data_IF_029880167508
#
_entry.id   IF_029880167508
#
_cell.length_a   1.000
_cell.length_b   1.000
_cell.length_c   1.000
_cell.angle_alpha   90.00
_cell.angle_beta   90.00
_cell.angle_gamma   90.00
#
_symmetry.space_group_name_H-M   'P 1'
#
loop_
_entity.id
_entity.type
_entity.pdbx_description
1 polymer ?
#
# COMPACT_ATOMS: atom_id res chain seq x y z
N UNK A 1 -16.32 21.54 -3.39
CA UNK A 1 -15.14 21.05 -3.31
C UNK A 1 -14.24 21.28 -4.31
N UNK A 2 -13.61 22.91 -4.49
CA UNK A 2 -13.17 23.27 -5.42
C UNK A 2 -11.89 22.56 -6.21
N UNK A 3 -11.51 22.65 -7.48
CA UNK A 3 -10.70 21.79 -8.58
C UNK A 3 -9.42 21.89 -7.80
N UNK A 4 -8.52 22.85 -7.45
CA UNK A 4 -7.13 23.05 -6.43
C UNK A 4 -6.75 21.79 -5.74
N UNK A 5 -7.72 21.39 -4.95
CA UNK A 5 -7.27 20.05 -4.05
C UNK A 5 -6.91 18.75 -5.14
N UNK A 6 -8.06 18.66 -6.47
CA UNK A 6 -8.21 17.88 -7.25
C UNK A 6 -6.70 17.85 -7.99
N UNK A 7 -6.13 18.98 -8.64
CA UNK A 7 -4.94 19.27 -8.53
C UNK A 7 -3.89 19.31 -8.19
N UNK A 8 -4.13 19.38 -6.79
CA UNK A 8 -2.64 18.91 -5.86
C UNK A 8 -2.80 17.87 -5.48
N UNK A 9 -3.84 16.68 -6.08
CA UNK A 9 -3.80 15.32 -5.84
C UNK A 9 -3.45 13.92 -7.49
N UNK A 10 -4.01 15.40 -8.20
CA UNK A 10 -3.48 14.33 -9.38
C UNK A 10 -2.89 15.17 -10.21
N UNK A 11 -2.44 16.37 -10.76
CA UNK A 11 -1.89 17.01 -11.14
C UNK A 11 -0.16 17.87 -10.70
N UNK A 12 -0.39 18.04 -9.74
CA UNK A 12 0.68 18.60 -8.88
C UNK A 12 1.99 17.64 -9.53
N UNK A 13 2.78 16.97 -10.48
CA UNK A 13 3.69 16.42 -10.97
C UNK A 13 4.45 15.40 -9.86
N UNK A 14 5.08 15.44 -9.77
CA UNK A 14 6.28 14.11 -8.77
C UNK A 14 6.08 14.26 -7.17
N UNK A 15 4.92 13.99 -6.53
CA UNK A 15 4.65 14.58 -6.14
C UNK A 15 4.59 13.25 -5.51
N UNK A 16 4.90 12.38 -4.76
CA UNK A 16 4.74 10.53 -3.94
C UNK A 16 3.41 10.85 -3.15
N UNK A 17 2.16 10.35 -3.46
CA UNK A 17 0.93 10.50 -3.35
C UNK A 17 1.65 9.71 -1.67
N UNK A 18 0.97 10.14 -0.81
CA UNK A 18 1.18 10.03 0.28
C UNK A 18 0.18 8.56 1.15
N UNK A 19 -0.60 8.71 0.21
CA UNK A 19 -1.62 7.38 0.34
C UNK A 19 -1.04 5.92 0.04
N UNK A 20 -1.29 4.97 1.05
CA UNK A 20 -1.35 3.75 0.76
C UNK A 20 -2.70 2.76 1.39
N UNK A 21 -3.35 1.72 0.53
CA UNK A 21 -4.56 1.20 0.76
C UNK A 21 -4.53 -0.89 0.58
N UNK A 22 -5.38 -0.75 1.74
CA UNK A 22 -5.85 -2.36 1.29
C UNK A 22 -7.27 -2.48 1.55
N UNK A 23 -7.79 -3.53 0.63
CA UNK A 23 -9.48 -3.94 0.67
C UNK A 23 -9.48 -5.40 1.19
N UNK A 24 -9.87 -5.38 2.15
CA UNK A 24 -10.28 -7.04 3.02
C UNK A 24 -11.33 -7.51 2.83
N UNK A 25 -11.89 -8.68 2.00
CA UNK A 25 -13.14 -8.76 2.02
C UNK A 25 -13.77 -10.32 2.77
N UNK A 26 -14.65 -10.65 3.31
CA UNK A 26 -14.90 -11.55 4.19
C UNK A 26 -15.30 -13.34 2.74
N UNK A 27 -14.13 -13.73 3.42
CA UNK A 27 -13.92 -15.25 2.36
C UNK A 27 -14.53 -15.22 1.06
N UNK A 28 -13.59 -14.13 0.30
CA UNK A 28 -13.73 -14.06 -0.89
C UNK A 28 -13.80 -15.21 -1.83
N UNK A 29 -14.65 -15.42 -2.53
CA UNK A 29 -14.55 -16.66 -3.75
C UNK A 29 -14.04 -16.08 -5.01
N UNK A 30 -13.21 -16.54 -5.58
CA UNK A 30 -12.98 -15.73 -6.95
C UNK A 30 -13.29 -16.61 -8.20
N UNK A 31 -14.52 -15.72 -8.64
CA UNK A 31 -15.21 -16.70 -9.80
C UNK A 31 -14.93 -15.76 -11.10
N UNK A 32 -13.63 -16.32 -11.67
CA UNK A 32 -13.38 -15.46 -13.45
C UNK A 32 -13.22 -14.17 -12.97
N UNK A 33 -14.38 -13.24 -13.29
CA UNK A 33 -14.80 -11.73 -13.54
C UNK A 33 -15.57 -11.39 -11.89
N UNK A 34 -15.90 -12.65 -11.47
CA UNK A 34 -16.80 -11.85 -10.22
C UNK A 34 -15.82 -12.33 -9.12
N UNK A 35 -16.73 -11.79 -7.85
CA UNK A 35 -16.21 -12.47 -6.77
C UNK A 35 -17.56 -12.34 -5.73
N UNK A 36 -17.76 -14.07 -4.99
CA UNK A 36 -18.52 -14.02 -4.17
C UNK A 36 -17.80 -14.02 -2.94
N UNK A 37 -19.01 -12.88 -2.27
CA UNK A 37 -18.55 -12.81 -0.37
C UNK A 37 -18.82 -13.47 0.15
N UNK A 38 -18.26 -14.39 1.41
CA UNK A 38 -19.15 -14.94 2.24
C UNK A 38 -19.36 -14.30 3.53
N UNK A 39 -19.23 -12.72 3.31
CA UNK A 39 -20.25 -12.17 4.13
C UNK A 39 -20.69 -10.17 3.59
N UNK A 40 -21.23 -9.49 4.40
CA UNK A 40 -21.42 -8.15 3.96
C UNK A 40 -20.29 -7.04 4.28
N UNK A 41 -19.57 -7.83 5.14
CA UNK A 41 -18.58 -6.32 5.53
C UNK A 41 -17.60 -6.64 4.75
N UNK A 42 -17.13 -5.16 4.40
CA UNK A 42 -15.42 -4.60 3.75
C UNK A 42 -15.09 -4.07 4.32
N UNK A 43 -13.56 -4.35 4.75
CA UNK A 43 -13.05 -3.31 5.53
C UNK A 43 -11.63 -2.45 4.78
N UNK A 44 -11.33 -1.64 4.59
CA UNK A 44 -10.71 -0.84 4.32
C UNK A 44 -10.07 0.11 5.30
N UNK A 45 -8.15 -0.55 4.93
CA UNK A 45 -7.17 0.15 5.46
C UNK A 45 -6.42 1.16 4.94
N UNK A 46 -6.85 2.51 5.07
CA UNK A 46 -5.94 3.42 4.64
C UNK A 46 -4.93 4.19 5.56
N UNK A 47 -3.21 4.25 4.76
CA UNK A 47 -2.55 5.27 6.08
C UNK A 47 -1.53 6.48 4.95
N UNK A 48 -1.95 7.44 5.79
CA UNK A 48 -0.84 8.47 5.13
C UNK A 48 0.15 8.94 5.90
N UNK A 49 0.65 9.31 5.19
CA UNK A 49 2.21 10.36 5.89
C UNK A 49 2.53 11.12 6.05
N UNK A 50 1.44 12.01 5.44
CA UNK A 50 1.17 13.59 5.57
C UNK A 50 -0.25 14.15 6.92
N UNK A 51 -0.07 14.78 7.52
CA UNK A 51 -1.59 15.30 8.07
C UNK A 51 -2.25 15.98 7.43
N UNK A 52 -2.13 17.30 6.55
CA UNK A 52 -3.05 17.44 5.50
C UNK A 52 -4.08 16.95 4.57
N UNK A 53 -2.65 15.68 3.86
CA UNK A 53 -3.85 14.76 3.02
C UNK A 53 -4.56 13.92 4.10
N UNK A 54 -4.10 13.31 5.15
CA UNK A 54 -5.25 12.89 6.16
C UNK A 54 -6.11 13.23 6.56
N UNK A 55 -6.26 14.61 6.73
CA UNK A 55 -7.04 15.44 7.02
C UNK A 55 -8.28 15.73 6.42
N UNK A 56 -7.51 16.15 4.45
CA UNK A 56 -9.09 15.72 3.54
C UNK A 56 -9.39 15.08 3.30
N UNK A 57 -8.62 13.80 3.36
CA UNK A 57 -9.20 11.88 3.00
C UNK A 57 -10.24 11.55 4.28
N UNK A 58 -10.02 12.25 5.69
CA UNK A 58 -11.30 12.07 7.02
C UNK A 58 -12.19 12.81 6.30
N UNK A 59 -12.59 13.89 6.08
CA UNK A 59 -13.41 14.55 6.14
C UNK A 59 -14.61 14.24 4.97
N UNK A 60 -13.36 14.08 3.76
CA UNK A 60 -14.39 13.30 2.71
C UNK A 60 -15.10 12.21 3.09
N UNK A 61 -14.49 11.24 3.81
CA UNK A 61 -14.74 10.00 4.29
C UNK A 61 -16.13 10.11 4.84
N UNK A 62 -15.88 10.99 6.01
CA UNK A 62 -17.13 11.63 6.99
C UNK A 62 -18.49 12.05 6.38
N UNK A 63 -18.33 12.91 4.79
CA UNK A 63 -19.18 12.86 4.12
C UNK A 63 -20.39 12.29 3.51
N UNK A 64 -19.26 11.49 3.09
CA UNK A 64 -19.49 9.95 2.48
C UNK A 64 -20.20 8.91 3.45
N UNK A 65 -19.99 8.70 4.61
CA UNK A 65 -21.03 8.04 5.93
C UNK A 65 -22.15 8.13 5.73
N UNK A 66 -22.55 6.86 5.14
CA UNK A 66 -24.23 6.86 5.20
C UNK A 66 -24.77 6.43 3.55
N UNK A 67 -23.96 7.10 2.51
CA UNK A 67 -23.95 7.16 1.32
C UNK A 67 -24.18 5.93 0.70
N UNK A 68 -24.47 5.82 -0.63
CA UNK A 68 -24.77 4.30 -1.13
C UNK A 68 -23.65 5.03 -2.33
N UNK A 69 -23.10 3.81 -2.57
CA UNK A 69 -22.16 3.33 -3.84
C UNK A 69 -22.57 2.56 -4.34
N UNK A 70 -23.17 2.75 -5.83
CA UNK A 70 -23.39 1.75 -6.78
C UNK A 70 -22.19 0.73 -7.27
N UNK A 71 -21.75 -0.71 -7.14
CA UNK A 71 -20.44 -1.16 -7.65
C UNK A 71 -21.17 -2.22 -8.36
N UNK A 72 -22.06 -2.17 -9.27
CA UNK A 72 -22.54 -2.71 -10.71
C UNK A 72 -23.20 -4.02 -10.14
N UNK A 73 -23.69 -4.68 -10.92
CA UNK A 73 -24.67 -5.71 -11.04
C UNK A 73 -25.49 -5.75 -9.81
N UNK A 74 -26.29 -4.74 -9.32
CA UNK A 74 -26.93 -4.43 -8.37
C UNK A 74 -26.63 -4.38 -7.42
N UNK A 75 -25.71 -4.28 -6.68
CA UNK A 75 -24.66 -4.07 -5.51
C UNK A 75 -24.59 -3.03 -5.09
N UNK A 76 -24.45 -2.86 -4.05
CA UNK A 76 -23.77 -1.21 -3.32
C UNK A 76 -22.79 -1.39 -2.53
N UNK A 77 -21.89 -0.56 -1.88
CA UNK A 77 -21.98 -0.31 -0.66
C UNK A 77 -22.03 1.12 -0.01
N UNK A 78 -21.60 0.84 1.23
CA UNK A 78 -22.44 1.72 2.10
C UNK A 78 -20.89 2.10 3.28
N UNK A 79 -20.41 3.01 3.63
CA UNK A 79 -19.54 3.19 4.28
C UNK A 79 -20.36 3.44 5.99
N UNK A 80 -20.83 2.57 6.61
CA UNK A 80 -20.64 2.42 8.00
C UNK A 80 -20.30 2.86 9.01
N UNK A 81 -18.67 2.75 8.75
CA UNK A 81 -17.91 3.36 10.32
C UNK A 81 -16.70 3.89 10.02
N UNK A 82 -16.01 4.90 10.26
CA UNK A 82 -14.83 4.88 10.23
C UNK A 82 -14.18 4.85 11.40
N UNK A 83 -13.01 4.32 11.78
CA UNK A 83 -11.97 4.36 12.95
C UNK A 83 -10.89 4.98 12.48
N UNK A 84 -10.29 5.92 13.31
CA UNK A 84 -9.07 6.57 13.55
C UNK A 84 -8.32 5.30 14.33
N UNK A 85 -6.82 4.57 13.81
CA UNK A 85 -6.38 3.72 14.46
C UNK A 85 -4.89 4.42 14.49
N UNK A 86 -4.41 4.40 16.09
CA UNK A 86 -2.83 4.76 16.52
C UNK A 86 -2.20 3.96 15.77
N UNK A 87 -1.21 4.00 15.03
CA UNK A 87 -0.18 4.11 14.69
C UNK A 87 1.13 3.13 15.53
N UNK A 88 1.08 1.97 15.53
CA UNK A 88 2.36 1.55 16.54
C UNK A 88 3.99 2.56 15.75
N UNK A 89 4.59 2.20 17.06
CA UNK A 89 6.35 2.56 16.64
C UNK A 89 7.21 1.69 16.84
N UNK A 90 8.06 1.12 15.70
CA UNK A 90 9.01 0.68 15.87
C UNK A 90 10.46 1.23 16.75
N UNK A 91 10.54 0.30 17.87
CA UNK A 91 11.51 1.01 18.64
C UNK A 91 12.65 0.47 18.50
N UNK A 92 13.18 -0.80 17.33
CA UNK A 92 14.20 -1.69 17.51
C UNK A 92 14.78 -1.46 15.91
N UNK A 93 15.98 -1.55 15.38
CA UNK A 93 16.27 -1.46 14.13
C UNK A 93 16.11 -2.79 13.39
N UNK A 94 15.10 -3.43 14.15
CA UNK A 94 14.61 -4.93 13.29
C UNK A 94 13.08 -4.59 13.66
N UNK A 95 12.23 -4.90 12.29
CA UNK A 95 10.90 -5.17 12.37
C UNK A 95 10.09 -6.23 11.61
N UNK A 96 9.10 -6.96 11.85
CA UNK A 96 8.48 -8.64 10.98
C UNK A 96 7.59 -7.24 10.27
N UNK A 97 6.84 -7.46 9.47
CA UNK A 97 5.80 -6.82 8.58
C UNK A 97 4.84 -7.92 7.81
N UNK A 98 3.57 -7.53 8.14
CA UNK A 98 2.22 -8.35 7.31
C UNK A 98 2.11 -8.01 5.84
N UNK A 99 2.21 -8.21 4.99
CA UNK A 99 1.82 -7.77 3.57
C UNK A 99 -0.09 -7.88 3.71
N UNK A 100 -0.87 -6.53 3.81
CA UNK A 100 -2.66 -6.14 3.51
C UNK A 100 -2.29 -6.15 1.95
N UNK A 101 -1.50 -5.29 1.61
CA UNK A 101 -1.80 -5.30 0.18
C UNK A 101 -0.65 -5.69 -0.54
N UNK A 102 -0.80 -6.25 -1.53
CA UNK A 102 0.43 -7.05 -2.64
C UNK A 102 1.86 -6.19 -2.72
N UNK A 103 2.94 -6.13 -2.43
CA UNK A 103 3.76 -5.43 -3.21
C UNK A 103 4.40 -5.66 -4.33
N UNK A 104 4.49 -4.99 -5.26
CA UNK A 104 4.96 -4.42 -6.38
C UNK A 104 6.68 -3.49 -6.28
N UNK A 105 7.12 -4.04 -7.31
CA UNK A 105 8.59 -3.36 -7.47
C UNK A 105 8.20 -3.32 -8.68
N UNK A 106 8.25 -1.67 -9.37
CA UNK A 106 8.94 -1.66 -10.84
C UNK A 106 10.31 -1.34 -11.02
N UNK A 107 10.56 -2.23 -12.14
CA UNK A 107 12.21 -2.10 -12.11
C UNK A 107 12.96 -0.92 -12.44
N UNK A 108 12.57 -0.30 -13.72
CA UNK A 108 12.80 1.26 -13.85
C UNK A 108 11.52 2.10 -14.97
N UNK A 109 11.63 3.17 -15.05
CA UNK A 109 10.38 4.32 -15.07
C UNK A 109 10.10 3.83 -16.79
N UNK A 110 11.44 3.29 -17.31
CA UNK A 110 10.99 2.75 -19.08
C UNK A 110 10.27 1.62 -19.14
N UNK A 111 10.51 1.08 -18.35
CA UNK A 111 10.17 -0.43 -18.59
C UNK A 111 8.39 -0.70 -17.39
N UNK A 112 7.18 -1.11 -18.22
CA UNK A 112 6.61 -1.43 -17.82
C UNK A 112 7.22 -2.77 -17.17
N UNK A 113 8.07 -3.35 -16.40
CA UNK A 113 8.15 -4.27 -16.07
C UNK A 113 8.33 -4.22 -14.73
N UNK A 114 7.19 -5.27 -13.71
CA UNK A 114 7.16 -5.47 -12.48
C UNK A 114 8.00 -6.75 -11.74
N UNK A 115 8.62 -6.16 -10.70
CA UNK A 115 9.41 -7.19 -10.08
C UNK A 115 8.55 -8.15 -8.59
N UNK A 116 8.83 -9.31 -8.30
CA UNK A 116 8.59 -9.86 -7.05
C UNK A 116 9.14 -10.24 -6.36
N UNK A 117 9.18 -11.51 -5.48
CA UNK A 117 10.26 -11.77 -4.50
C UNK A 117 11.07 -13.10 -4.96
N UNK A 118 10.37 -13.34 -6.16
CA UNK A 118 10.83 -14.50 -6.70
C UNK A 118 12.57 -14.03 -7.69
N UNK A 119 11.97 -12.36 -7.97
CA UNK A 119 13.42 -11.87 -9.02
C UNK A 119 14.56 -11.55 -7.88
N UNK A 120 15.78 -11.65 -7.98
CA UNK A 120 17.16 -11.80 -7.74
C UNK A 120 17.48 -10.37 -7.35
N UNK A 121 16.96 -9.44 -8.21
CA UNK A 121 17.13 -8.26 -7.33
C UNK A 121 16.34 -7.33 -6.22
N UNK A 122 15.06 -8.11 -6.21
CA UNK A 122 13.94 -7.60 -5.57
C UNK A 122 14.69 -6.89 -4.26
N UNK A 123 15.29 -6.65 -3.53
CA UNK A 123 15.74 -6.16 -2.25
C UNK A 123 16.80 -4.91 -2.74
N UNK A 124 17.02 -4.89 -3.78
CA UNK A 124 18.13 -3.67 -4.30
C UNK A 124 16.88 -2.47 -5.09
N UNK A 125 15.85 -2.93 -5.85
CA UNK A 125 14.89 -2.41 -6.46
C UNK A 125 13.73 -1.54 -5.31
N UNK A 126 13.70 -2.49 -4.15
CA UNK A 126 12.86 -1.75 -2.55
C UNK A 126 13.99 -0.48 -2.50
N UNK A 127 15.15 -0.92 -2.12
CA UNK A 127 16.45 0.21 -1.96
C UNK A 127 15.99 0.94 -2.33
N UNK A 128 16.28 1.39 -4.05
CA UNK A 128 15.72 2.13 -4.72
C UNK A 128 15.06 3.19 -4.57
N UNK A 129 13.34 2.63 -4.64
CA UNK A 129 12.29 3.07 -4.48
C UNK A 129 12.11 4.04 -2.76
N UNK A 130 13.29 3.37 -1.94
CA UNK A 130 13.12 4.00 -0.47
C UNK A 130 14.04 5.40 -0.36
N UNK A 131 15.30 4.90 -1.85
CA UNK A 131 15.81 6.25 -1.98
C UNK A 131 15.64 7.35 -2.24
N UNK A 132 14.20 6.87 -3.80
CA UNK A 132 13.49 7.90 -4.21
C UNK A 132 13.03 8.83 -3.16
N UNK A 133 12.27 8.17 -2.17
CA UNK A 133 11.16 8.77 -0.93
C UNK A 133 12.05 9.47 0.38
N UNK A 134 12.97 8.92 0.67
CA UNK A 134 14.10 9.27 1.87
C UNK A 134 15.56 9.48 1.40
N UNK A 135 15.80 10.29 0.29
CA UNK A 135 17.14 10.52 -0.05
C UNK A 135 18.03 10.91 1.02
N UNK A 136 17.16 11.56 1.53
CA UNK A 136 18.41 11.93 3.04
C UNK A 136 19.34 10.64 4.04
N UNK A 137 18.59 9.53 3.75
CA UNK A 137 18.65 8.09 4.42
C UNK A 137 19.71 7.28 3.57
N UNK A 138 20.41 7.81 2.74
CA UNK A 138 20.84 6.54 1.14
C UNK A 138 21.98 6.05 1.92
N UNK A 139 22.49 6.22 2.46
CA UNK A 139 23.29 5.50 3.44
C UNK A 139 23.14 4.01 4.19
N UNK A 140 22.00 4.41 5.18
CA UNK A 140 21.78 3.41 6.20
C UNK A 140 20.64 2.39 5.33
N UNK A 141 19.84 3.05 4.08
CA UNK A 141 19.12 2.31 3.02
C UNK A 141 20.21 1.29 2.55
N UNK A 142 21.41 1.62 2.12
CA UNK A 142 22.56 0.73 1.34
C UNK A 142 22.46 -0.71 2.45
N UNK A 143 22.47 -0.52 4.24
CA UNK A 143 22.51 -1.35 5.13
C UNK A 143 21.87 -2.07 5.12
N UNK A 144 20.20 -1.54 4.54
CA UNK A 144 19.15 -2.44 5.14
C UNK A 144 19.34 -3.87 4.51
N UNK A 145 18.90 -4.93 5.44
CA UNK A 145 19.11 -5.92 4.89
C UNK A 145 17.81 -6.49 5.11
N UNK A 146 17.05 -7.85 3.72
CA UNK A 146 15.89 -8.48 4.70
C UNK A 146 16.35 -9.84 4.10
N UNK A 147 14.82 -10.20 5.44
CA UNK A 147 14.47 -11.95 5.23
C UNK A 147 13.13 -12.01 4.32
N UNK A 148 13.21 -12.36 2.97
CA UNK A 148 12.02 -12.81 2.29
C UNK A 148 11.31 -14.20 2.50
N UNK A 149 11.81 -14.52 3.05
CA UNK A 149 11.07 -16.55 2.98
C UNK A 149 10.00 -16.95 3.00
N UNK A 150 9.35 -15.71 3.79
CA UNK A 150 7.79 -15.95 4.29
C UNK A 150 6.63 -14.94 3.09
N UNK A 151 7.66 -14.49 2.22
CA UNK A 151 6.69 -14.02 0.64
C UNK A 151 6.76 -15.02 -0.05
N UNK A 152 5.68 -14.66 -0.82
CA UNK A 152 5.35 -15.40 -1.80
C UNK A 152 5.05 -14.66 -3.32
N UNK A 153 5.10 -14.92 -4.52
CA UNK A 153 4.76 -14.19 -5.60
C UNK A 153 3.53 -14.32 -5.78
N UNK A 154 2.46 -13.37 -6.38
CA UNK A 154 1.20 -12.87 -7.00
C UNK A 154 1.39 -12.83 -7.73
N UNK A 155 -0.32 -13.15 -9.10
CA UNK A 155 -0.27 -11.94 -9.94
C UNK A 155 -1.44 -11.27 -9.66
N UNK A 156 -1.24 -9.68 -9.49
CA UNK A 156 -2.47 -9.04 -9.52
C UNK A 156 -2.76 -8.80 -10.89
N UNK A 157 -4.06 -8.93 -11.10
CA UNK A 157 -4.60 -8.11 -12.48
C UNK A 157 -4.92 -6.49 -12.08
N UNK A 158 -4.52 -5.46 -12.55
CA UNK A 158 -4.67 -4.49 -12.38
C UNK A 158 -4.58 -3.45 -14.01
N UNK A 159 -5.28 -2.46 -14.26
CA UNK A 159 -5.12 -1.68 -15.24
C UNK A 159 -4.81 -2.73 -16.73
N UNK A 160 -5.59 -3.74 -16.65
CA UNK A 160 -5.64 -4.22 -18.10
C UNK A 160 -4.27 -5.47 -18.31
N UNK A 161 -3.13 -5.08 -17.27
CA UNK A 161 -2.23 -5.89 -16.73
C UNK A 161 -1.90 -6.85 -15.91
N UNK A 162 -0.78 -7.87 -16.29
CA UNK A 162 -0.92 -8.96 -15.24
C UNK A 162 0.58 -8.59 -14.69
N UNK A 163 0.46 -8.09 -13.25
CA UNK A 163 1.23 -7.13 -12.11
C UNK A 163 1.82 -8.06 -11.45
N UNK A 164 3.14 -8.88 -11.39
CA UNK A 164 3.95 -9.78 -10.62
C UNK A 164 4.15 -8.88 -9.36
N UNK A 165 3.56 -9.68 -8.55
CA UNK A 165 3.72 -8.95 -7.20
C UNK A 165 4.14 -10.03 -5.47
N UNK A 166 3.96 -9.25 -4.59
CA UNK A 166 4.66 -10.08 -3.53
C UNK A 166 3.52 -10.17 -2.24
N UNK A 167 3.53 -11.34 -1.30
CA UNK A 167 2.15 -11.14 -0.31
C UNK A 167 2.70 -12.22 0.88
N UNK A 168 2.54 -12.01 1.92
CA UNK A 168 3.00 -13.09 2.59
C UNK A 168 3.42 -11.76 4.46
N UNK A 169 4.56 -12.16 4.58
CA UNK A 169 5.47 -11.73 5.74
C UNK A 169 6.96 -11.77 5.84
N UNK A 170 7.60 -10.72 5.81
CA UNK A 170 8.73 -10.77 5.83
C UNK A 170 9.60 -9.76 6.83
N UNK A 171 10.98 -9.68 7.33
CA UNK A 171 11.75 -9.16 8.11
C UNK A 171 12.78 -8.09 7.32
N UNK A 172 12.87 -7.31 8.46
CA UNK A 172 14.06 -5.54 7.74
C UNK A 172 14.55 -5.53 9.20
N UNK A 173 15.66 -5.58 9.07
CA UNK A 173 17.10 -4.94 10.16
C UNK A 173 17.34 -3.65 9.21
N UNK A 174 17.55 -2.42 10.16
CA UNK A 174 17.91 -1.27 9.36
C UNK A 174 17.55 -0.20 10.60
N UNK A 175 18.20 1.01 9.94
CA UNK A 175 17.59 2.24 10.99
C UNK A 175 15.80 2.26 11.01
N UNK A 176 15.49 3.01 12.17
CA UNK A 176 14.37 2.99 12.07
C UNK A 176 13.64 3.30 12.01
N UNK A 177 13.58 5.07 11.54
CA UNK A 177 13.40 5.65 10.96
C UNK A 177 12.91 5.14 9.31
N UNK A 178 13.81 4.14 8.76
CA UNK A 178 13.41 3.59 7.45
C UNK A 178 12.53 2.96 7.65
N UNK A 179 12.57 1.92 8.89
CA UNK A 179 11.50 0.67 9.18
C UNK A 179 10.06 1.32 9.20
N UNK A 180 10.05 2.76 10.16
CA UNK A 180 8.81 3.05 10.27
C UNK A 180 8.14 4.11 9.06
N UNK A 181 9.62 4.58 8.56
CA UNK A 181 8.46 4.98 7.10
C UNK A 181 7.89 3.91 6.27
N UNK A 182 8.41 2.57 6.06
CA UNK A 182 7.50 1.43 6.15
C UNK A 182 6.05 1.03 6.31
N UNK A 183 6.51 1.18 7.77
CA UNK A 183 5.55 1.09 8.14
C UNK A 183 3.89 1.69 7.98
N UNK A 184 4.35 3.27 7.91
CA UNK A 184 3.56 4.76 7.83
C UNK A 184 2.93 4.64 6.65
N UNK A 185 4.28 4.47 5.34
CA UNK A 185 3.89 4.71 3.71
C UNK A 185 3.58 3.60 2.90
N UNK A 186 3.91 2.44 3.59
CA UNK A 186 3.79 1.37 2.61
C UNK A 186 5.24 1.30 1.52
N UNK A 187 5.32 0.26 1.34
CA UNK A 187 6.69 0.24 0.61
C UNK A 187 6.26 -0.62 -1.07
N UNK A 188 7.24 -0.47 -2.04
CA UNK A 188 6.92 -0.57 -3.59
C UNK A 188 6.69 -0.03 -4.05
N UNK A 189 5.90 0.19 -5.16
CA UNK A 189 5.53 1.05 -6.03
C UNK A 189 4.03 0.93 -6.39
N UNK A 190 3.09 1.76 -6.67
CA UNK A 190 1.97 1.77 -6.87
C UNK A 190 0.86 1.71 -5.53
N UNK A 191 1.59 2.70 -4.53
CA UNK A 191 1.16 2.82 -3.36
C UNK A 191 -0.15 3.14 -3.67
N UNK A 192 -0.81 4.15 -4.19
CA UNK A 192 -1.94 4.84 -4.24
C UNK A 192 -2.92 4.29 -4.95
N UNK A 193 -2.89 2.81 -5.80
CA UNK A 193 -3.47 2.03 -6.50
C UNK A 193 -3.52 0.60 -5.78
N UNK A 194 -3.39 0.64 -4.31
CA UNK A 194 -3.83 -0.21 -3.38
C UNK A 194 -2.85 -1.58 -3.58
N UNK A 195 -1.13 -1.30 -3.57
CA UNK A 195 -0.46 -1.60 -3.53
C UNK A 195 0.57 -1.69 -1.93
N UNK A 196 1.07 -2.51 -1.19
CA UNK A 196 2.66 -2.07 -0.58
C UNK A 196 2.17 -1.81 1.01
N UNK A 197 0.64 -1.78 1.40
CA UNK A 197 0.55 -1.58 2.59
C UNK A 197 1.15 -3.13 3.48
N UNK A 198 1.41 -2.50 4.77
CA UNK A 198 2.07 -3.15 5.77
C UNK A 198 1.78 -3.08 6.58
N UNK A 199 1.36 -3.83 7.65
CA UNK A 199 1.40 -3.73 9.39
C UNK A 199 2.34 -5.03 10.01
N UNK A 200 2.79 -3.66 10.86
CA UNK A 200 4.06 -4.00 12.39
C UNK A 200 3.34 -5.57 12.58
N UNK A 201 4.00 -6.48 12.76
CA UNK A 201 3.49 -7.63 13.48
C UNK A 201 4.55 -8.08 14.74
N UNK A 202 5.93 -7.83 14.87
CA UNK A 202 7.12 -7.69 15.78
C UNK A 202 7.75 -7.02 15.53
#
# INVERSE_FOLDING_TARGET
MDGEFYDFLYNSGANQKSLVWSIRFAEPKFLGKNMELGGTEVEMTLKMSDAQTALVYYSALLEMKGKVFPVGEGNALILEQIKMVREEKITQPFAMFKVLSPICLKEREEKEQYLSVEDENFLEEMKRKLRESLPQLSKEIEELKGDFRGLRKTIVRAYGMKIPASVGTFALAGDIQILQYILSSGVGSKRNSGFGLVEFVM
#
